data_IF_769693059149
#
_entry.id   IF_769693059149
#
_cell.length_a   1.000
_cell.length_b   1.000
_cell.length_c   1.000
_cell.angle_alpha   90.00
_cell.angle_beta   90.00
_cell.angle_gamma   90.00
#
_symmetry.space_group_name_H-M   'P 1'
#
loop_
_entity.id
_entity.type
_entity.pdbx_description
1 polymer ?
#
# COMPACT_ATOMS: atom_id res chain seq x y z
N UNK A 1 -39.44 -46.94 -43.13
CA UNK A 1 -39.71 -46.67 -42.09
C UNK A 1 -38.54 -46.18 -41.68
N UNK A 2 -37.82 -44.86 -41.84
CA UNK A 2 -36.36 -44.47 -41.78
C UNK A 2 -36.79 -43.05 -40.57
N UNK A 3 -36.18 -44.07 -39.33
CA UNK A 3 -36.60 -42.91 -38.05
C UNK A 3 -35.07 -41.72 -38.13
N UNK A 4 -35.16 -40.48 -38.26
CA UNK A 4 -34.15 -39.56 -38.31
C UNK A 4 -33.76 -39.00 -36.96
N UNK A 5 -32.27 -39.23 -36.48
CA UNK A 5 -31.80 -38.62 -35.09
C UNK A 5 -31.98 -36.85 -35.18
N UNK A 6 -32.58 -36.07 -33.68
CA UNK A 6 -32.09 -35.25 -33.75
C UNK A 6 -30.99 -34.63 -32.74
N UNK A 7 -29.97 -34.03 -33.54
CA UNK A 7 -29.29 -33.46 -32.81
C UNK A 7 -29.67 -32.40 -32.31
N UNK A 8 -29.75 -32.53 -31.22
CA UNK A 8 -29.97 -31.20 -29.98
C UNK A 8 -28.23 -30.53 -30.20
N UNK A 9 -28.37 -29.40 -30.65
CA UNK A 9 -27.28 -28.47 -30.39
C UNK A 9 -27.71 -27.68 -29.12
N UNK A 10 -26.50 -28.22 -27.80
CA UNK A 10 -26.45 -27.43 -26.75
C UNK A 10 -25.39 -26.50 -27.05
N UNK A 11 -25.97 -24.88 -27.03
CA UNK A 11 -25.45 -24.27 -27.42
C UNK A 11 -24.86 -23.82 -25.67
N UNK A 12 -24.03 -24.17 -25.27
CA UNK A 12 -23.02 -23.74 -23.81
C UNK A 12 -22.37 -22.19 -24.05
N UNK A 13 -23.71 -21.47 -23.33
CA UNK A 13 -23.58 -20.13 -22.94
C UNK A 13 -22.57 -19.85 -22.05
N UNK A 14 -20.86 -19.73 -22.02
CA UNK A 14 -20.32 -19.54 -21.29
C UNK A 14 -20.34 -17.72 -20.91
N UNK A 15 -20.91 -17.79 -19.36
CA UNK A 15 -21.15 -16.64 -18.93
C UNK A 15 -20.23 -16.29 -18.70
N UNK A 16 -19.64 -15.07 -19.23
CA UNK A 16 -17.98 -14.55 -18.83
C UNK A 16 -18.76 -13.95 -17.41
N UNK A 17 -18.14 -14.69 -16.52
CA UNK A 17 -17.91 -13.87 -15.15
C UNK A 17 -17.15 -12.59 -15.54
N UNK A 18 -18.12 -11.54 -15.30
CA UNK A 18 -18.21 -10.12 -14.73
C UNK A 18 -16.43 -9.56 -14.20
N UNK A 19 -15.59 -9.26 -15.19
CA UNK A 19 -14.56 -8.89 -14.17
C UNK A 19 -14.82 -8.43 -13.21
N UNK A 20 -14.24 -8.05 -11.95
CA UNK A 20 -14.57 -7.21 -10.46
C UNK A 20 -14.13 -5.77 -11.75
N UNK A 21 -15.21 -4.88 -11.69
CA UNK A 21 -14.37 -3.08 -12.06
C UNK A 21 -15.22 -2.42 -11.14
N UNK A 22 -14.96 -1.22 -11.21
CA UNK A 22 -15.10 0.36 -10.42
C UNK A 22 -17.06 0.26 -11.31
N UNK A 23 -17.45 0.87 -10.33
CA UNK A 23 -19.15 0.72 -10.73
C UNK A 23 -19.26 2.28 -11.94
N UNK A 24 -18.28 3.30 -11.37
CA UNK A 24 -18.06 4.37 -12.05
C UNK A 24 -16.35 4.49 -11.99
N UNK A 25 -15.44 5.01 -12.57
CA UNK A 25 -14.06 5.70 -12.48
C UNK A 25 -13.75 6.48 -13.37
N UNK A 26 -12.90 7.43 -12.99
CA UNK A 26 -12.22 8.56 -13.45
C UNK A 26 -10.68 8.44 -13.37
N UNK A 27 -10.49 9.00 -14.28
CA UNK A 27 -8.69 8.47 -14.31
C UNK A 27 -8.17 10.18 -15.14
N UNK A 28 -7.63 11.14 -14.52
CA UNK A 28 -7.45 12.38 -15.29
C UNK A 28 -6.02 12.62 -14.67
N UNK A 29 -5.40 12.96 -16.13
CA UNK A 29 -4.09 13.95 -15.53
C UNK A 29 -4.06 15.08 -15.06
N UNK A 30 -3.33 15.45 -14.26
CA UNK A 30 -3.48 16.71 -13.38
C UNK A 30 -2.10 17.65 -13.06
N UNK A 31 -2.64 19.01 -13.06
CA UNK A 31 -1.24 19.46 -12.96
C UNK A 31 -0.93 19.76 -10.95
N UNK A 32 0.52 19.54 -11.43
CA UNK A 32 0.74 19.66 -9.86
C UNK A 32 0.60 21.22 -9.00
N UNK A 33 -0.90 20.54 -8.60
CA UNK A 33 -1.66 21.88 -6.89
C UNK A 33 -0.58 21.19 -5.77
N UNK A 34 -0.06 22.35 -5.44
CA UNK A 34 0.56 21.71 -3.95
C UNK A 34 -0.80 21.79 -3.18
N UNK A 35 -0.66 21.22 -1.71
CA UNK A 35 0.09 20.43 -1.23
C UNK A 35 -0.05 18.90 -2.20
N UNK A 36 1.46 18.70 -2.34
CA UNK A 36 1.41 16.78 -2.38
C UNK A 36 0.97 15.66 -1.35
N UNK A 37 -0.21 16.04 -0.85
CA UNK A 37 -0.77 14.97 0.22
C UNK A 37 -1.47 14.00 -0.72
N UNK A 38 -0.79 13.13 -0.91
CA UNK A 38 -1.55 11.64 -1.23
C UNK A 38 -2.44 11.16 -0.24
N UNK A 39 -3.58 11.75 -0.54
CA UNK A 39 -5.22 11.07 -0.53
C UNK A 39 -5.28 9.93 -0.75
N UNK A 40 -5.10 8.93 0.19
CA UNK A 40 -5.47 7.26 -0.71
C UNK A 40 -7.05 7.19 -0.01
N UNK A 41 -7.93 8.04 0.64
CA UNK A 41 -8.72 7.87 0.65
C UNK A 41 -9.29 6.98 1.65
N UNK A 42 -10.15 7.70 2.81
CA UNK A 42 -10.86 6.01 3.45
C UNK A 42 -11.58 5.53 2.40
N UNK A 43 -10.94 4.49 2.07
CA UNK A 43 -11.51 3.01 1.41
C UNK A 43 -12.94 2.61 2.58
N UNK A 44 -14.06 3.67 2.90
CA UNK A 44 -15.01 3.52 3.43
C UNK A 44 -15.75 3.31 2.02
N UNK A 45 -16.64 2.34 2.38
CA UNK A 45 -17.96 1.92 1.46
C UNK A 45 -17.68 2.17 -0.31
N UNK A 46 -16.62 1.23 -0.57
CA UNK A 46 -16.38 1.02 -1.35
C UNK A 46 -15.87 2.38 -2.83
N UNK A 47 -15.56 3.21 -1.85
CA UNK A 47 -14.72 4.35 -2.87
C UNK A 47 -12.73 4.39 -2.24
N UNK A 48 -12.44 4.74 -3.65
CA UNK A 48 -11.00 5.06 -3.83
C UNK A 48 -10.96 6.33 -4.44
N UNK A 49 -9.94 7.30 -4.12
CA UNK A 49 -9.79 8.36 -4.15
C UNK A 49 -7.84 8.72 -4.07
N UNK A 50 -7.38 9.04 -5.44
CA UNK A 50 -5.52 9.09 -5.45
C UNK A 50 -5.55 10.32 -6.33
N UNK A 51 -5.49 10.92 -5.47
CA UNK A 51 -5.32 12.37 -5.64
C UNK A 51 -3.24 13.23 -6.05
N UNK A 52 -3.28 13.83 -6.97
CA UNK A 52 -1.98 14.25 -6.81
C UNK A 52 -1.07 13.40 -7.00
N UNK A 53 -0.95 12.00 -7.57
CA UNK A 53 -0.27 10.89 -7.64
C UNK A 53 0.45 11.08 -8.90
N UNK A 54 1.54 9.61 -8.81
CA UNK A 54 2.63 9.57 -9.89
C UNK A 54 2.34 8.34 -10.28
N UNK A 55 2.13 7.08 -11.47
CA UNK A 55 1.63 6.26 -11.85
C UNK A 55 2.30 5.53 -11.12
N UNK A 56 3.46 5.23 -10.93
CA UNK A 56 4.44 4.78 -9.35
C UNK A 56 4.00 4.62 -8.18
N UNK A 57 3.22 5.71 -7.96
CA UNK A 57 2.54 5.61 -6.59
C UNK A 57 0.90 5.07 -6.67
N UNK A 58 0.12 5.11 -7.70
CA UNK A 58 -0.84 4.28 -8.36
C UNK A 58 -0.70 2.85 -8.32
N UNK A 59 0.49 2.43 -8.68
CA UNK A 59 1.32 1.02 -8.99
C UNK A 59 1.54 0.47 -8.00
N UNK A 60 1.88 1.41 -6.93
CA UNK A 60 2.36 0.96 -5.52
C UNK A 60 1.09 1.07 -4.47
N UNK A 61 0.16 1.53 -4.46
CA UNK A 61 -1.43 1.31 -4.19
C UNK A 61 -1.71 -0.12 -4.55
N UNK A 62 -1.96 -0.37 -5.82
CA UNK A 62 -2.72 -1.73 -5.84
C UNK A 62 -1.96 -2.93 -5.79
N UNK A 63 -0.51 -2.80 -6.14
CA UNK A 63 0.33 -3.65 -5.81
C UNK A 63 0.69 -4.02 -4.53
N UNK A 64 0.08 -3.33 -3.78
CA UNK A 64 0.90 -3.59 -1.90
C UNK A 64 2.45 -3.09 -2.15
N UNK A 65 2.94 -2.19 -3.25
CA UNK A 65 4.60 -1.96 -2.89
C UNK A 65 4.58 -0.78 -2.22
N UNK A 66 5.65 -0.71 -0.94
CA UNK A 66 6.00 0.16 -0.20
C UNK A 66 6.94 1.07 -0.84
N UNK A 67 7.93 1.15 -1.62
CA UNK A 67 9.08 1.56 -2.27
C UNK A 67 9.23 1.42 -3.43
N UNK A 68 9.72 2.84 -4.04
CA UNK A 68 10.07 2.87 -5.49
C UNK A 68 10.98 1.92 -6.51
N UNK A 69 11.89 1.82 -5.09
CA UNK A 69 12.60 0.72 -5.85
C UNK A 69 12.49 -0.64 -5.92
N UNK A 70 11.08 -0.97 -5.89
CA UNK A 70 10.87 -2.56 -6.31
C UNK A 70 9.90 -2.18 -7.19
N UNK A 71 9.73 -0.63 -8.14
CA UNK A 71 9.45 -0.56 -9.26
C UNK A 71 9.69 -0.46 -10.44
N UNK A 72 10.20 -1.64 -11.57
CA UNK A 72 10.70 -0.98 -12.60
C UNK A 72 10.18 -0.72 -13.68
N UNK A 73 10.74 0.55 -14.75
CA UNK A 73 10.04 1.12 -15.62
C UNK A 73 10.50 2.81 -16.28
N UNK A 74 10.00 3.15 -17.28
CA UNK A 74 10.38 4.04 -17.60
C UNK A 74 10.23 5.29 -16.64
N UNK A 75 10.99 6.27 -16.59
CA UNK A 75 11.34 7.46 -15.94
C UNK A 75 10.25 8.56 -15.30
N UNK A 76 9.39 8.16 -16.91
CA UNK A 76 8.18 9.50 -16.60
C UNK A 76 7.29 8.95 -15.45
N UNK A 77 7.13 7.53 -15.10
CA UNK A 77 5.98 6.65 -14.08
C UNK A 77 6.40 7.65 -12.54
N UNK A 78 7.47 7.69 -12.83
CA UNK A 78 7.97 8.38 -10.97
C UNK A 78 8.03 10.02 -11.24
N UNK A 79 7.97 10.71 -12.42
CA UNK A 79 8.18 12.59 -12.30
C UNK A 79 6.70 12.72 -12.00
N UNK A 80 7.29 13.86 -10.92
CA UNK A 80 5.68 14.98 -10.15
C UNK A 80 5.39 15.80 -11.74
N UNK A 81 5.85 15.25 -12.49
CA UNK A 81 5.57 16.69 -14.26
C UNK A 81 4.08 15.78 -14.42
N UNK A 82 3.98 14.69 -14.43
CA UNK A 82 3.04 13.81 -14.79
C UNK A 82 2.27 13.26 -13.74
N UNK A 83 1.26 14.01 -13.48
CA UNK A 83 0.21 13.16 -12.02
C UNK A 83 -1.03 13.25 -12.83
N UNK A 84 -1.73 12.19 -11.58
CA UNK A 84 -2.55 11.80 -11.95
C UNK A 84 -3.87 12.10 -10.48
N UNK A 85 -5.25 12.00 -11.14
CA UNK A 85 -5.92 11.41 -10.15
C UNK A 85 -7.03 10.73 -10.64
N UNK A 86 -7.44 9.56 -9.48
CA UNK A 86 -8.24 8.49 -9.96
C UNK A 86 -9.06 8.64 -8.71
N UNK A 87 -10.61 8.81 -9.26
CA UNK A 87 -11.94 8.79 -8.43
C UNK A 87 -12.18 7.78 -9.14
N UNK A 88 -12.32 6.36 -8.14
CA UNK A 88 -13.11 4.84 -8.54
C UNK A 88 -14.34 4.61 -7.11
N UNK A 89 -15.49 4.16 -7.66
CA UNK A 89 -16.09 3.60 -6.75
C UNK A 89 -17.34 2.17 -7.68
N UNK A 90 -16.87 1.45 -6.35
CA UNK A 90 -17.69 0.18 -6.05
C UNK A 90 -18.74 -0.11 -5.18
N UNK A 91 -18.94 -1.51 -5.22
CA UNK A 91 -20.04 -1.53 -4.30
C UNK A 91 -19.62 -1.53 -2.99
N UNK A 92 -19.77 -1.03 -1.64
CA UNK A 92 -20.15 -0.67 -0.62
C UNK A 92 -19.34 -1.67 0.27
N UNK A 93 -19.18 -2.95 -0.12
CA UNK A 93 -18.92 -4.17 0.66
C UNK A 93 -17.40 -4.51 0.16
N UNK A 94 -17.23 -4.08 -0.92
CA UNK A 94 -15.89 -4.33 -1.58
C UNK A 94 -14.96 -4.22 -0.54
N UNK A 95 -14.00 -5.42 -0.89
CA UNK A 95 -13.34 -5.51 0.43
C UNK A 95 -11.96 -5.12 -0.54
N UNK A 96 -11.04 -3.89 0.62
CA UNK A 96 -9.85 -3.54 -0.04
C UNK A 96 -8.88 -3.93 -0.67
N UNK A 97 -9.03 -5.45 -0.87
CA UNK A 97 -7.79 -6.18 -1.73
C UNK A 97 -8.73 -5.99 -3.04
N UNK A 98 -9.88 -6.43 -3.25
CA UNK A 98 -10.69 -6.22 -4.63
C UNK A 98 -10.49 -4.81 -4.87
N UNK A 99 -10.77 -3.90 -4.13
CA UNK A 99 -10.73 -2.65 -4.29
C UNK A 99 -9.04 -2.17 -5.40
N UNK A 100 -8.08 -2.97 -4.71
CA UNK A 100 -6.81 -2.62 -5.34
C UNK A 100 -6.43 -3.52 -6.41
N UNK A 101 -7.08 -4.85 -6.58
CA UNK A 101 -7.32 -5.51 -7.67
C UNK A 101 -8.27 -4.81 -8.75
N UNK A 102 -9.14 -4.28 -8.77
CA UNK A 102 -10.09 -3.36 -10.01
C UNK A 102 -8.98 -2.17 -10.16
N UNK A 103 -8.58 -1.61 -9.45
CA UNK A 103 -7.72 -0.31 -9.55
C UNK A 103 -6.63 -0.58 -10.27
N UNK A 104 -6.22 -2.02 -10.11
CA UNK A 104 -4.85 -2.59 -11.23
C UNK A 104 -5.17 -2.67 -12.63
N UNK A 105 -6.66 -3.16 -12.44
CA UNK A 105 -7.19 -3.16 -13.83
C UNK A 105 -7.55 -1.94 -14.31
N UNK A 106 -8.07 -1.16 -13.39
CA UNK A 106 -8.28 0.17 -14.54
C UNK A 106 -7.14 0.72 -15.40
N UNK A 107 -6.03 1.07 -14.21
CA UNK A 107 -4.65 1.18 -14.71
C UNK A 107 -3.88 -0.01 -16.21
N UNK A 108 -4.64 -1.10 -16.18
CA UNK A 108 -3.63 -1.88 -17.25
C UNK A 108 -4.41 -1.14 -18.52
N UNK A 109 -5.77 -1.16 -18.54
CA UNK A 109 -6.69 -0.75 -19.37
C UNK A 109 -6.47 0.29 -19.98
N UNK A 110 -6.30 1.23 -19.14
CA UNK A 110 -6.15 3.05 -19.42
C UNK A 110 -4.67 3.25 -19.86
N UNK A 111 -3.46 2.54 -19.53
CA UNK A 111 -2.25 3.14 -20.19
C UNK A 111 -1.96 1.99 -20.61
N UNK A 112 -2.58 0.91 -21.10
CA UNK A 112 -2.59 -0.30 -22.01
C UNK A 112 -1.25 -0.77 -21.82
N UNK A 113 -0.60 -0.69 -20.52
CA UNK A 113 0.21 -0.94 -19.51
C UNK A 113 0.49 -3.05 -19.17
N UNK A 114 1.30 -3.83 -19.57
CA UNK A 114 1.42 -4.93 -19.10
C UNK A 114 2.91 -5.03 -18.38
N UNK A 115 2.23 -5.37 -16.96
CA UNK A 115 3.07 -6.32 -15.82
C UNK A 115 3.81 -6.95 -15.52
N UNK A 116 5.26 -7.46 -15.45
CA UNK A 116 5.99 -7.99 -15.74
C UNK A 116 6.21 -8.60 -13.88
N UNK A 117 6.58 -9.66 -13.17
CA UNK A 117 6.74 -10.10 -12.17
C UNK A 117 8.07 -10.75 -12.48
N UNK A 118 9.35 -10.05 -11.65
CA UNK A 118 10.76 -10.63 -11.68
C UNK A 118 11.05 -10.77 -10.31
N UNK A 119 11.60 -11.53 -9.88
CA UNK A 119 12.57 -11.67 -8.24
C UNK A 119 14.17 -11.23 -8.58
N UNK A 120 14.26 -10.30 -7.85
CA UNK A 120 15.15 -9.29 -7.81
C UNK A 120 15.99 -9.14 -6.51
N UNK A 121 17.19 -9.19 -5.98
CA UNK A 121 17.80 -8.93 -5.10
C UNK A 121 18.30 -7.63 -4.78
N UNK A 122 17.20 -6.81 -3.69
CA UNK A 122 17.45 -5.37 -3.68
C UNK A 122 18.30 -4.99 -2.14
N UNK A 123 18.88 -4.11 -2.08
CA UNK A 123 19.19 -3.18 -1.07
C UNK A 123 17.87 -3.12 -0.10
N UNK A 124 18.45 -3.32 1.35
CA UNK A 124 17.16 -3.16 2.10
C UNK A 124 17.77 -2.74 3.38
N UNK A 125 16.74 -2.28 4.36
CA UNK A 125 17.32 -1.99 5.79
C UNK A 125 16.57 -2.59 6.35
N UNK A 126 17.43 -3.14 7.49
CA UNK A 126 16.68 -4.14 8.23
C UNK A 126 16.58 -3.60 9.68
N UNK A 127 15.27 -4.07 10.06
CA UNK A 127 15.09 -3.69 11.71
C UNK A 127 15.14 -4.49 12.42
N UNK A 128 15.88 -4.45 13.55
CA UNK A 128 16.17 -5.56 14.63
C UNK A 128 16.35 -4.66 15.46
N UNK A 129 15.97 -5.87 16.79
CA UNK A 129 15.89 -5.73 18.10
C UNK A 129 17.15 -5.05 18.94
N UNK A 130 17.05 -3.95 19.76
CA UNK A 130 18.62 -3.49 20.64
C UNK A 130 19.17 -4.94 21.13
N UNK A 131 20.12 -4.97 21.23
CA UNK A 131 21.24 -5.72 22.14
C UNK A 131 20.80 -5.88 23.50
N UNK A 132 20.09 -4.99 23.65
CA UNK A 132 19.37 -4.93 25.17
C UNK A 132 18.07 -5.12 25.49
N UNK A 133 16.96 -5.79 24.44
CA UNK A 133 16.04 -5.81 24.27
C UNK A 133 15.32 -4.46 23.63
N UNK A 134 14.16 -4.80 22.91
CA UNK A 134 13.21 -3.86 22.65
C UNK A 134 12.67 -3.42 23.66
N UNK A 135 13.16 -1.95 23.87
CA UNK A 135 12.15 -0.79 24.30
C UNK A 135 10.86 -0.36 24.33
N UNK A 136 10.01 -1.70 23.83
CA UNK A 136 8.94 -1.57 23.22
C UNK A 136 7.71 -1.98 24.53
N UNK A 137 6.69 -1.03 24.64
CA UNK A 137 5.72 -1.51 25.36
C UNK A 137 4.25 -1.96 24.46
N UNK A 138 4.18 -3.95 25.02
CA UNK A 138 3.30 -4.20 24.27
C UNK A 138 1.67 -3.39 24.12
N UNK A 139 1.11 -3.97 22.97
CA UNK A 139 -0.21 -2.50 22.83
C UNK A 139 -1.39 -3.20 24.32
N UNK A 140 -1.93 -2.69 24.66
CA UNK A 140 -3.37 -3.15 25.61
C UNK A 140 -4.09 -4.03 24.74
N UNK A 141 -4.80 -4.61 25.11
CA UNK A 141 -6.02 -5.80 24.52
C UNK A 141 -7.35 -4.30 24.15
N UNK A 142 -7.53 -3.94 22.61
CA UNK A 142 -8.67 -3.44 22.59
C UNK A 142 -8.38 -1.96 22.74
N UNK A 143 -6.84 -1.41 22.70
CA UNK A 143 -6.25 -0.33 22.57
C UNK A 143 -6.80 0.38 21.01
N UNK A 144 -7.44 1.45 20.93
CA UNK A 144 -7.66 1.98 19.67
C UNK A 144 -6.71 2.89 19.40
N UNK A 145 -6.53 3.59 18.08
CA UNK A 145 -5.41 3.95 17.53
C UNK A 145 -5.66 5.94 17.85
N UNK A 146 -6.71 6.24 18.81
CA UNK A 146 -6.60 7.36 19.14
C UNK A 146 -5.22 8.06 19.49
N UNK A 147 -5.41 9.02 18.60
CA UNK A 147 -3.89 9.90 18.81
C UNK A 147 -2.87 9.65 18.38
N UNK A 148 -3.13 8.67 17.47
CA UNK A 148 -1.95 8.35 16.33
C UNK A 148 -1.52 8.90 15.47
N UNK A 149 -0.39 9.66 15.20
CA UNK A 149 0.38 10.05 14.39
C UNK A 149 1.34 9.68 12.92
N UNK A 150 0.87 9.67 12.17
CA UNK A 150 1.70 9.02 11.73
C UNK A 150 2.02 9.59 9.84
N UNK A 151 3.44 10.38 9.54
CA UNK A 151 3.82 11.57 9.53
C UNK A 151 5.17 11.37 8.85
N UNK A 152 6.18 11.55 8.05
CA UNK A 152 7.05 12.11 7.23
C UNK A 152 8.12 12.18 8.44
N UNK A 153 8.88 11.40 8.93
CA UNK A 153 9.90 11.59 10.35
C UNK A 153 9.06 11.69 11.93
N UNK A 154 8.04 11.21 12.09
CA UNK A 154 7.28 10.85 13.27
C UNK A 154 6.26 9.50 12.90
N UNK A 155 6.52 8.75 13.66
CA UNK A 155 5.30 7.75 13.76
C UNK A 155 5.08 7.81 15.44
N UNK A 156 3.84 7.86 15.73
CA UNK A 156 3.34 7.51 16.88
C UNK A 156 1.91 6.53 16.74
N UNK A 157 2.01 5.30 17.28
CA UNK A 157 0.70 4.06 17.17
C UNK A 157 0.90 3.94 18.86
N UNK A 158 -0.65 3.81 19.28
CA UNK A 158 -0.51 2.65 20.32
C UNK A 158 -0.91 1.52 20.20
N UNK A 159 -1.06 0.93 18.65
CA UNK A 159 -1.35 -0.33 18.61
C UNK A 159 -0.93 -1.14 17.10
N UNK A 160 0.05 -1.13 16.86
CA UNK A 160 0.95 -1.14 15.73
C UNK A 160 1.96 -2.33 15.64
N UNK A 161 1.63 -3.47 14.65
CA UNK A 161 2.40 -4.37 14.48
C UNK A 161 4.17 -4.38 13.69
N UNK A 162 5.20 -4.77 14.13
CA UNK A 162 6.35 -4.25 13.48
C UNK A 162 6.25 -4.56 12.12
N UNK A 163 5.60 -5.36 11.82
CA UNK A 163 5.64 -5.04 10.13
C UNK A 163 4.99 -3.91 9.54
N UNK A 164 3.95 -3.82 10.47
CA UNK A 164 3.65 -2.26 9.65
C UNK A 164 4.07 -0.72 9.79
N UNK A 165 4.85 -1.11 11.29
CA UNK A 165 6.36 -0.24 11.20
C UNK A 165 7.24 -0.08 10.44
N UNK A 166 7.58 -1.46 9.95
CA UNK A 166 8.91 -1.61 8.97
C UNK A 166 7.91 -0.55 7.60
N UNK A 167 6.55 -0.64 7.18
CA UNK A 167 6.13 -1.04 5.94
C UNK A 167 6.36 1.04 6.26
N UNK A 168 5.53 1.61 7.23
CA UNK A 168 5.92 3.07 7.31
C UNK A 168 6.93 3.66 7.25
N UNK A 169 8.14 3.05 7.57
CA UNK A 169 9.73 3.40 7.93
C UNK A 169 9.81 3.59 6.62
N UNK A 170 9.49 2.69 5.39
CA UNK A 170 9.98 2.16 4.30
C UNK A 170 9.67 3.31 3.02
N UNK A 171 8.34 4.43 4.18
CA UNK A 171 7.56 5.19 2.69
C UNK A 171 8.66 6.17 2.89
N UNK A 172 9.47 6.28 4.38
CA UNK A 172 9.99 7.65 4.24
C UNK A 172 11.31 7.52 3.88
N UNK A 173 11.67 6.43 4.09
CA UNK A 173 13.55 6.14 4.20
C UNK A 173 14.05 5.36 2.21
N UNK A 174 12.88 5.93 1.44
CA UNK A 174 12.69 5.15 -0.39
C UNK A 174 13.58 3.86 -0.07
N UNK A 175 14.31 3.39 1.62
CA UNK A 175 14.61 1.71 0.97
C UNK A 175 13.64 0.85 1.76
N UNK A 176 13.37 -0.36 0.94
CA UNK A 176 12.92 -1.75 1.21
C UNK A 176 13.12 -1.62 2.86
N UNK A 177 12.61 -2.04 3.79
CA UNK A 177 12.51 -2.16 4.92
C UNK A 177 12.42 -3.72 5.67
N UNK A 178 12.97 -4.48 6.14
CA UNK A 178 12.46 -5.88 6.40
C UNK A 178 12.50 -6.11 8.05
N UNK A 179 11.54 -6.52 8.64
CA UNK A 179 11.18 -6.91 9.84
C UNK A 179 12.13 -8.14 10.19
N UNK A 180 13.65 -7.75 10.98
CA UNK A 180 13.63 -8.98 11.77
C UNK A 180 13.91 -8.53 13.21
N UNK A 181 13.08 -7.94 13.95
CA UNK A 181 13.19 -8.15 15.59
C UNK A 181 12.33 -9.23 15.95
N UNK A 182 12.25 -9.83 15.44
CA UNK A 182 11.51 -11.00 15.84
C UNK A 182 10.28 -11.20 16.96
N UNK A 183 9.56 -10.22 16.89
CA UNK A 183 8.15 -9.56 17.77
C UNK A 183 6.88 -10.20 17.42
N UNK A 184 5.99 -10.99 17.62
CA UNK A 184 5.11 -11.32 16.85
C UNK A 184 3.75 -10.39 17.48
N UNK A 185 3.96 -9.57 18.79
CA UNK A 185 3.29 -8.58 18.99
C UNK A 185 2.87 -7.09 18.77
N UNK A 186 1.89 -6.66 18.62
CA UNK A 186 1.46 -5.11 18.27
C UNK A 186 1.85 -4.62 19.81
N UNK A 187 2.60 -3.83 19.05
CA UNK A 187 3.11 -2.68 20.16
C UNK A 187 3.04 -1.39 20.03
N UNK A 188 2.96 -0.61 21.51
CA UNK A 188 2.89 1.00 21.06
C UNK A 188 4.29 1.37 20.86
N UNK A 189 4.30 2.12 19.64
CA UNK A 189 6.10 2.69 19.39
C UNK A 189 5.75 4.18 19.13
N UNK A 190 6.57 4.70 19.42
CA UNK A 190 7.01 6.27 18.50
C UNK A 190 8.70 6.14 17.68
N UNK A 191 8.51 6.79 16.67
CA UNK A 191 9.75 7.10 15.91
C UNK A 191 9.51 8.29 15.91
N UNK A 192 11.20 8.55 15.82
CA UNK A 192 11.40 9.98 15.33
C UNK A 192 12.30 10.13 14.56
N UNK A 193 12.24 9.57 13.54
CA UNK A 193 13.40 9.42 12.30
C UNK A 193 14.27 8.90 12.96
N UNK A 194 15.56 8.50 11.28
CA UNK A 194 16.70 7.70 11.45
C UNK A 194 17.50 8.43 12.45
N UNK A 195 17.98 7.97 13.21
CA UNK A 195 19.33 8.55 13.96
C UNK A 195 20.87 7.93 13.79
N UNK A 196 21.58 8.55 13.31
CA UNK A 196 22.47 8.27 12.51
C UNK A 196 23.68 7.72 13.97
N UNK A 197 24.02 6.05 13.84
CA UNK A 197 24.74 5.37 15.10
C UNK A 197 26.06 5.71 14.75
N UNK A 198 26.74 5.47 13.44
CA UNK A 198 28.21 5.69 12.74
C UNK A 198 27.80 6.37 11.34
N UNK A 199 29.03 6.63 10.64
CA UNK A 199 29.47 6.98 9.49
C UNK A 199 28.54 5.99 8.18
N UNK A 200 28.18 4.72 8.46
CA UNK A 200 28.37 3.91 7.56
C UNK A 200 26.90 2.88 7.83
N UNK A 201 26.84 3.15 9.26
CA UNK A 201 25.56 2.21 9.84
C UNK A 201 23.80 3.34 10.35
N UNK A 202 22.69 3.18 9.99
CA UNK A 202 21.99 3.85 10.39
C UNK A 202 21.31 2.96 10.80
N UNK A 203 20.43 3.28 12.41
CA UNK A 203 19.90 3.00 13.48
C UNK A 203 18.17 3.03 12.85
N UNK A 204 17.16 2.65 12.76
CA UNK A 204 15.79 2.48 13.21
C UNK A 204 16.17 2.95 15.28
N UNK A 205 15.71 4.06 15.39
CA UNK A 205 15.59 4.57 17.23
C UNK A 205 14.32 4.43 17.60
N UNK A 206 13.50 3.26 18.12
CA UNK A 206 12.38 3.12 18.58
C UNK A 206 12.42 3.70 20.31
N UNK A 207 11.33 4.04 20.33
CA UNK A 207 10.89 4.69 21.80
C UNK A 207 9.34 4.39 22.06
N UNK A 208 9.18 3.57 23.21
CA UNK A 208 8.07 3.57 23.88
C UNK A 208 7.61 4.99 24.08
N UNK A 209 5.73 4.84 23.40
CA UNK A 209 5.62 6.20 23.77
C UNK A 209 4.77 6.02 25.46
N UNK A 210 5.25 7.22 26.31
CA UNK A 210 4.10 7.45 27.42
C UNK A 210 2.95 8.14 27.22
N UNK A 211 1.88 7.92 27.19
CA UNK A 211 1.00 8.11 27.28
C UNK A 211 0.47 9.11 28.64
N UNK A 212 0.49 10.59 28.51
CA UNK A 212 -0.08 11.42 29.48
C UNK A 212 -1.71 11.21 29.68
N UNK A 213 -1.56 10.39 30.75
CA UNK A 213 -3.12 10.13 30.96
C UNK A 213 -3.56 12.13 31.40
N UNK A 214 -4.27 12.29 31.16
CA UNK A 214 -5.13 13.68 31.78
C UNK A 214 -6.24 12.73 32.37
#
# INVERSE_FOLDING_TARGET
MMRAPWVLLVLAMTAAAAEPAFDVASLKAVQPVPPFAIDLGNTLHGKVTLSNVTLSECLRYACKIYNDAQIAGPDWIKSRSSLFSIVGQASPDTSRELLRQITLTLLTERFQMALHHEQRELPYLAMVADKKGPKLSAAKQGADNVGSVVRPGRIIANNLSMTALAVFIARFTDMPVQDMTKLPERTRCAWNGLRRLSTHRWRIAMRAHRSMRR
#
